data_IF_475871272744
#
_entry.id   IF_475871272744
#
_cell.length_a   1.000
_cell.length_b   1.000
_cell.length_c   1.000
_cell.angle_alpha   90.00
_cell.angle_beta   90.00
_cell.angle_gamma   90.00
#
_symmetry.space_group_name_H-M   'P 1'
#
loop_
_entity.id
_entity.type
_entity.pdbx_description
1 polymer ?
#
# COMPACT_ATOMS: atom_id res chain seq x y z
N UNK A 1 13.78 4.24 13.31
CA UNK A 1 13.68 5.00 14.22
C UNK A 1 14.55 6.34 13.51
N UNK A 2 14.91 6.28 12.53
CA UNK A 2 15.74 6.73 11.19
C UNK A 2 14.81 7.70 10.68
N UNK A 3 13.68 6.76 10.39
CA UNK A 3 13.03 7.23 8.62
C UNK A 3 11.51 8.43 9.30
N UNK A 4 11.48 8.71 10.39
CA UNK A 4 10.43 9.87 10.82
C UNK A 4 10.86 10.66 10.73
N UNK A 5 12.29 11.29 11.40
CA UNK A 5 12.20 12.83 10.86
C UNK A 5 13.35 13.26 9.37
N UNK A 6 13.72 11.99 9.05
CA UNK A 6 14.02 11.70 7.46
C UNK A 6 12.27 12.50 6.88
N UNK A 7 11.32 11.98 7.29
CA UNK A 7 10.39 12.12 5.96
C UNK A 7 9.83 13.28 6.24
N UNK A 8 9.43 13.77 7.66
CA UNK A 8 9.40 14.93 8.24
C UNK A 8 9.67 16.46 7.74
N UNK A 9 11.32 15.75 7.33
CA UNK A 9 12.57 16.80 6.78
C UNK A 9 11.90 17.03 5.34
N UNK A 10 11.91 15.81 4.63
CA UNK A 10 11.41 15.52 3.48
C UNK A 10 10.06 16.36 3.21
N UNK A 11 9.35 16.70 3.89
CA UNK A 11 7.55 16.82 3.65
C UNK A 11 7.65 18.28 3.78
N UNK A 12 8.31 19.06 4.96
CA UNK A 12 8.70 20.18 5.27
C UNK A 12 9.52 21.04 3.85
N UNK A 13 10.75 20.61 3.80
CA UNK A 13 11.08 20.88 2.86
C UNK A 13 10.84 21.03 1.23
N UNK A 14 9.99 19.67 0.84
CA UNK A 14 9.11 19.69 -0.25
C UNK A 14 8.02 21.00 -0.49
N UNK A 15 7.60 21.48 0.84
CA UNK A 15 6.08 22.25 1.13
C UNK A 15 7.33 23.82 0.61
N UNK A 16 8.08 23.79 1.54
CA UNK A 16 8.95 25.34 1.44
C UNK A 16 9.26 25.42 -0.33
N UNK A 17 10.03 24.16 -1.03
CA UNK A 17 10.85 24.29 -2.26
C UNK A 17 9.51 24.67 -3.26
N UNK A 18 8.33 23.97 -3.21
CA UNK A 18 6.81 23.96 -4.26
C UNK A 18 6.92 25.19 -4.51
N UNK A 19 6.72 26.41 -4.58
CA UNK A 19 6.66 27.76 -4.95
C UNK A 19 7.68 28.12 -6.07
N UNK A 20 8.84 27.90 -5.69
CA UNK A 20 10.29 28.08 -6.81
C UNK A 20 10.63 26.47 -7.31
N UNK A 21 9.85 25.70 -7.31
CA UNK A 21 9.74 24.31 -8.05
C UNK A 21 8.85 24.10 -9.08
N UNK A 22 8.25 25.06 -8.97
CA UNK A 22 6.37 25.03 -9.96
C UNK A 22 6.83 25.53 -10.96
N UNK A 23 7.54 26.79 -11.22
CA UNK A 23 7.70 27.49 -12.29
C UNK A 23 8.86 26.66 -13.67
N UNK A 24 9.51 25.76 -12.48
CA UNK A 24 10.52 25.31 -13.49
C UNK A 24 10.44 23.85 -13.87
N UNK A 25 8.91 23.19 -13.24
CA UNK A 25 8.65 22.01 -13.69
C UNK A 25 7.45 22.29 -14.59
N UNK A 26 6.71 23.43 -14.76
CA UNK A 26 6.22 23.80 -15.81
C UNK A 26 6.85 24.36 -17.20
N UNK A 27 8.10 24.87 -17.01
CA UNK A 27 8.86 25.21 -18.14
C UNK A 27 9.36 23.72 -18.49
N UNK A 28 10.11 23.32 -17.57
CA UNK A 28 10.60 21.76 -18.10
C UNK A 28 9.46 20.96 -18.74
N UNK A 29 7.89 21.32 -18.34
CA UNK A 29 6.88 20.31 -19.03
C UNK A 29 6.77 20.86 -20.23
N UNK A 30 6.59 22.25 -20.94
CA UNK A 30 6.80 22.82 -21.80
C UNK A 30 7.52 22.34 -22.67
N UNK A 31 8.78 22.62 -22.21
CA UNK A 31 10.13 22.28 -23.17
C UNK A 31 10.25 20.88 -24.25
N UNK A 32 10.04 19.77 -22.63
CA UNK A 32 10.19 18.44 -23.22
C UNK A 32 8.75 18.14 -23.92
N UNK A 33 7.70 19.03 -24.17
CA UNK A 33 6.24 18.56 -24.35
C UNK A 33 5.70 17.44 -23.80
N UNK A 34 5.77 17.65 -22.32
CA UNK A 34 5.30 16.69 -21.33
C UNK A 34 3.82 16.86 -20.72
N UNK A 35 3.69 18.60 -20.87
CA UNK A 35 2.42 19.02 -20.67
C UNK A 35 2.91 19.35 -18.79
N UNK A 36 1.93 19.15 -18.18
CA UNK A 36 1.56 19.03 -16.81
C UNK A 36 2.02 18.07 -15.76
N UNK A 37 2.45 16.80 -16.74
CA UNK A 37 2.99 15.55 -15.54
C UNK A 37 4.12 15.89 -14.86
N UNK A 38 5.18 17.02 -14.94
CA UNK A 38 6.17 17.31 -13.55
C UNK A 38 5.34 18.12 -12.31
N UNK A 39 4.52 19.05 -13.06
CA UNK A 39 3.63 19.40 -11.88
C UNK A 39 2.41 18.31 -11.16
N UNK A 40 2.31 17.38 -12.10
CA UNK A 40 1.25 16.56 -10.99
C UNK A 40 2.16 15.49 -10.30
N UNK A 41 3.21 15.26 -10.68
CA UNK A 41 4.02 14.29 -9.55
C UNK A 41 4.52 15.52 -8.49
N UNK A 42 4.45 16.48 -8.83
CA UNK A 42 5.17 17.39 -7.59
C UNK A 42 3.90 17.71 -6.63
N UNK A 43 2.72 17.81 -6.84
CA UNK A 43 1.35 17.68 -6.15
C UNK A 43 1.20 16.47 -5.46
N UNK A 44 1.47 15.36 -6.00
CA UNK A 44 0.91 13.84 -5.59
C UNK A 44 2.10 13.61 -4.40
N UNK A 45 3.31 14.37 -4.86
CA UNK A 45 4.76 14.24 -3.67
C UNK A 45 4.03 15.05 -2.60
N UNK A 46 3.48 16.35 -2.98
CA UNK A 46 3.19 16.95 -1.83
C UNK A 46 2.12 16.19 -0.88
N UNK A 47 0.80 15.71 -1.69
CA UNK A 47 -0.16 15.22 -1.10
C UNK A 47 0.39 13.19 -0.13
N UNK A 48 1.12 12.93 -0.69
CA UNK A 48 1.82 12.12 -0.14
C UNK A 48 2.84 12.17 1.22
N UNK A 49 3.61 13.16 0.74
CA UNK A 49 4.01 13.53 2.44
C UNK A 49 3.53 14.14 3.66
N UNK A 50 2.30 14.85 3.07
CA UNK A 50 1.62 15.40 4.16
C UNK A 50 0.83 14.48 4.71
N UNK A 51 -0.01 13.34 3.37
CA UNK A 51 -0.56 12.03 4.32
C UNK A 51 0.47 11.36 5.53
N UNK A 52 1.86 11.50 4.86
CA UNK A 52 2.29 10.87 5.75
C UNK A 52 2.97 11.37 7.59
N UNK A 53 3.28 13.02 6.79
CA UNK A 53 3.44 13.37 8.29
C UNK A 53 1.97 13.45 9.34
N UNK A 54 0.25 13.74 8.83
CA UNK A 54 -0.77 13.46 9.35
C UNK A 54 -0.83 12.29 9.83
N UNK A 55 -0.10 10.76 9.20
CA UNK A 55 -0.52 9.71 9.64
C UNK A 55 0.58 9.25 10.62
N UNK A 56 1.93 9.96 10.64
CA UNK A 56 2.61 9.94 11.98
C UNK A 56 1.86 10.66 13.29
N UNK A 57 1.83 12.05 12.65
CA UNK A 57 1.05 12.68 13.57
C UNK A 57 -0.34 11.89 14.36
N UNK A 58 -1.16 11.61 14.04
CA UNK A 58 -2.59 10.82 14.50
C UNK A 58 -1.87 9.76 15.09
N UNK A 59 -1.18 8.62 14.65
CA UNK A 59 -0.90 7.54 15.09
C UNK A 59 0.26 7.66 16.34
N UNK A 60 0.81 9.03 16.62
CA UNK A 60 1.24 9.57 17.89
C UNK A 60 0.13 9.86 18.66
N UNK A 61 -0.55 10.66 18.77
CA UNK A 61 -2.25 10.76 19.17
C UNK A 61 -2.54 9.63 19.71
N UNK A 62 -2.99 8.48 18.92
CA UNK A 62 -4.11 7.23 19.03
C UNK A 62 -3.09 6.46 19.99
N UNK A 63 -1.65 6.55 19.51
CA UNK A 63 -1.03 5.48 21.16
C UNK A 63 -0.54 7.04 22.55
N UNK A 64 -1.40 7.93 22.90
CA UNK A 64 -1.12 8.66 23.60
C UNK A 64 -2.40 8.31 24.66
N UNK A 65 -3.61 8.46 23.57
CA UNK A 65 -4.81 8.41 23.74
C UNK A 65 -5.29 7.13 24.16
N UNK A 66 -4.89 6.12 23.61
CA UNK A 66 -5.29 4.58 24.29
C UNK A 66 -4.04 4.07 25.26
N UNK A 67 -3.25 4.86 25.60
CA UNK A 67 -2.42 3.87 26.36
C UNK A 67 -1.06 2.69 25.62
N UNK A 68 -1.21 3.28 24.75
CA UNK A 68 0.06 2.29 23.74
C UNK A 68 0.94 1.21 24.07
N UNK A 69 1.66 2.21 25.78
CA UNK A 69 2.72 1.05 26.08
C UNK A 69 2.06 0.24 26.78
N UNK A 70 0.97 -0.53 27.01
CA UNK A 70 0.19 -1.42 27.76
C UNK A 70 0.52 -2.66 26.60
N UNK A 71 1.05 -3.84 27.38
CA UNK A 71 1.39 -5.19 26.49
C UNK A 71 -0.08 -5.46 25.95
N UNK A 72 -1.11 -5.66 26.00
CA UNK A 72 -2.11 -5.89 25.52
C UNK A 72 -2.41 -4.76 24.10
N UNK A 73 -3.05 -4.21 23.37
CA UNK A 73 -3.75 -3.10 22.72
C UNK A 73 -4.94 -3.98 23.09
N UNK A 74 -5.72 -2.37 23.40
CA UNK A 74 -7.13 -2.45 23.41
C UNK A 74 -7.94 -2.78 21.98
N UNK A 75 -9.22 -3.34 21.72
CA UNK A 75 -9.96 -3.45 20.65
C UNK A 75 -9.87 -2.44 20.35
N UNK A 76 -10.49 -0.73 20.73
CA UNK A 76 -10.59 0.62 20.47
C UNK A 76 -9.34 1.24 20.13
N UNK A 77 -8.21 0.70 20.10
CA UNK A 77 -6.68 0.91 19.63
C UNK A 77 -6.67 0.54 18.59
N UNK A 78 -6.57 -0.60 18.39
CA UNK A 78 -6.61 -1.51 17.08
C UNK A 78 -7.58 -1.07 16.14
N UNK A 79 -8.68 -0.85 16.23
CA UNK A 79 -9.97 -0.20 15.55
C UNK A 79 -9.79 1.00 14.45
N UNK A 80 -9.14 1.90 16.18
CA UNK A 80 -9.04 3.06 15.57
C UNK A 80 -7.20 3.35 14.40
N UNK A 81 -6.49 2.22 15.02
CA UNK A 81 -5.09 2.24 13.91
C UNK A 81 -5.83 1.54 11.81
N UNK A 82 -6.52 0.75 12.46
CA UNK A 82 -7.22 0.04 10.88
C UNK A 82 -8.08 1.33 10.31
N UNK A 83 -9.11 2.17 11.04
CA UNK A 83 -9.33 3.51 10.58
C UNK A 83 -7.99 4.86 9.71
N UNK A 84 -7.51 4.50 10.55
CA UNK A 84 -5.92 5.30 10.06
C UNK A 84 -5.00 4.82 8.82
N UNK A 85 -5.13 3.40 8.49
CA UNK A 85 -4.72 2.84 8.02
C UNK A 85 -5.39 3.18 6.35
N UNK A 86 -7.17 2.81 6.71
CA UNK A 86 -7.93 2.93 5.38
C UNK A 86 -8.01 4.26 4.93
N UNK A 87 -8.18 5.45 6.05
CA UNK A 87 -7.65 6.83 5.82
C UNK A 87 -6.80 7.12 5.16
N UNK A 88 -5.50 7.03 5.55
CA UNK A 88 -4.21 6.77 4.71
C UNK A 88 -4.37 6.47 3.54
N UNK A 89 -4.85 5.31 3.10
CA UNK A 89 -4.98 4.94 1.69
C UNK A 89 -5.66 5.81 0.97
N UNK A 90 -6.92 5.88 1.04
CA UNK A 90 -8.02 7.09 0.94
C UNK A 90 -7.20 8.27 0.57
N UNK A 91 -6.43 9.00 1.29
CA UNK A 91 -5.98 10.30 1.31
C UNK A 91 -5.07 10.26 -0.03
N UNK A 92 -4.01 9.49 -0.31
CA UNK A 92 -3.03 9.24 -1.49
C UNK A 92 -3.88 8.70 -2.80
N UNK A 93 -4.78 7.99 -2.66
CA UNK A 93 -5.54 7.30 -3.98
C UNK A 93 -6.58 8.60 -4.41
N UNK A 94 -7.30 9.52 -3.42
CA UNK A 94 -7.50 10.66 -3.61
C UNK A 94 -6.51 11.50 -4.88
N UNK A 95 -5.39 11.92 -3.97
CA UNK A 95 -4.35 12.47 -4.33
C UNK A 95 -3.99 12.04 -5.73
N UNK A 96 -3.49 10.98 -5.98
CA UNK A 96 -3.75 10.14 -7.27
C UNK A 96 -4.50 10.52 -8.20
N UNK A 97 -5.65 10.59 -7.88
CA UNK A 97 -6.74 10.36 -8.86
C UNK A 97 -7.20 11.84 -8.81
N UNK A 98 -7.15 12.85 -8.42
CA UNK A 98 -7.10 13.95 -8.16
C UNK A 98 -5.79 14.60 -9.17
N UNK A 99 -4.67 14.56 -8.37
CA UNK A 99 -3.35 15.31 -10.12
C UNK A 99 -3.47 14.40 -11.26
N UNK A 100 -3.57 13.72 -11.49
CA UNK A 100 -3.79 12.92 -12.97
C UNK A 100 -4.83 12.84 -13.45
N UNK A 101 -5.99 13.56 -12.98
CA UNK A 101 -7.53 12.85 -13.64
C UNK A 101 -7.57 11.82 -13.66
N UNK A 102 -7.43 10.70 -12.69
CA UNK A 102 -7.91 9.49 -13.14
C UNK A 102 -9.52 9.10 -12.60
N UNK A 103 -10.30 8.78 -14.19
CA UNK A 103 -11.18 8.09 -14.07
C UNK A 103 -11.02 6.61 -13.58
N UNK A 104 -11.68 6.18 -12.30
CA UNK A 104 -12.38 4.85 -11.72
C UNK A 104 -13.47 4.90 -12.05
N UNK A 105 -13.48 3.43 -13.42
CA UNK A 105 -14.92 2.70 -13.17
C UNK A 105 -14.42 1.34 -12.40
N UNK A 106 -15.64 1.03 -11.31
CA UNK A 106 -15.31 0.10 -10.26
C UNK A 106 -16.72 -0.97 -10.54
N UNK A 107 -16.83 -1.94 -10.89
CA UNK A 107 -17.56 -3.21 -11.16
C UNK A 107 -17.48 -4.38 -9.83
N UNK A 108 -18.72 -5.16 -10.17
CA UNK A 108 -19.22 -5.96 -9.43
C UNK A 108 -18.70 -5.80 -7.39
N UNK A 109 -18.64 -4.41 -7.07
CA UNK A 109 -18.76 -4.51 -5.76
C UNK A 109 -19.56 -4.60 -5.05
N UNK A 110 -21.14 -5.08 -5.46
CA UNK A 110 -21.92 -5.71 -5.21
C UNK A 110 -21.90 -7.17 -4.27
N UNK A 111 -20.73 -7.52 -5.12
CA UNK A 111 -20.58 -9.25 -5.08
C UNK A 111 -19.51 -9.49 -4.31
N UNK A 112 -19.18 -8.39 -3.35
CA UNK A 112 -17.90 -8.35 -2.39
C UNK A 112 -19.00 -9.05 -1.12
N UNK A 113 -18.80 -9.98 -0.06
CA UNK A 113 -19.31 -10.53 0.59
C UNK A 113 -18.81 -10.08 2.12
N UNK A 114 -20.00 -9.65 3.00
CA UNK A 114 -19.14 -8.99 4.10
C UNK A 114 -18.28 -9.47 4.64
N UNK A 115 -17.55 -10.80 4.94
CA UNK A 115 -16.56 -11.22 5.37
C UNK A 115 -17.18 -11.95 6.45
N UNK A 116 -16.25 -13.32 7.21
CA UNK A 116 -14.60 -13.00 6.49
C UNK A 116 -14.05 -13.32 4.59
N UNK A 117 -13.21 -12.38 4.19
CA UNK A 117 -13.11 -12.45 3.26
C UNK A 117 -11.32 -12.62 3.26
N UNK A 118 -10.90 -13.33 1.77
CA UNK A 118 -9.63 -13.12 1.26
C UNK A 118 -9.80 -12.23 -0.23
N UNK A 119 -9.22 -11.12 -0.38
CA UNK A 119 -8.52 -10.62 -0.89
C UNK A 119 -7.59 -10.55 -2.29
N UNK A 120 -7.55 -11.72 -3.55
CA UNK A 120 -6.42 -11.71 -4.12
C UNK A 120 -6.38 -10.53 -5.56
N UNK A 121 -5.52 -9.66 -5.22
CA UNK A 121 -5.31 -8.43 -5.80
C UNK A 121 -4.31 -8.69 -7.35
N UNK A 122 -4.06 -7.86 -8.24
CA UNK A 122 -3.41 -8.24 -9.28
C UNK A 122 -2.42 -6.84 -9.39
N UNK A 123 -1.41 -6.87 -9.45
CA UNK A 123 -0.11 -6.53 -8.77
C UNK A 123 0.28 -5.31 -10.23
N UNK A 124 -0.31 -4.57 -10.83
CA UNK A 124 0.37 -3.90 -12.17
C UNK A 124 0.47 -2.41 -12.04
N UNK A 125 0.36 -1.84 -11.08
CA UNK A 125 0.81 -0.40 -10.80
C UNK A 125 0.65 -0.76 -8.66
N UNK A 126 1.49 0.61 -8.46
CA UNK A 126 1.42 0.87 -6.99
C UNK A 126 0.82 1.63 -6.34
N UNK A 127 -0.35 1.90 -7.08
CA UNK A 127 -1.78 2.53 -6.61
C UNK A 127 -3.19 0.63 -6.50
N UNK A 128 -2.24 -0.02 -6.99
CA UNK A 128 -3.17 -1.24 -6.93
C UNK A 128 -3.47 -1.81 -5.26
N UNK A 129 -2.13 -1.32 -4.57
CA UNK A 129 -2.48 -1.77 -2.98
C UNK A 129 -3.44 -1.30 -2.31
N UNK A 130 -4.03 0.38 -3.38
CA UNK A 130 -5.00 0.98 -2.05
C UNK A 130 -6.09 1.26 -2.52
N UNK A 131 -6.40 -0.04 -3.73
CA UNK A 131 -7.56 -0.17 -4.53
C UNK A 131 -8.31 -1.39 -3.71
N UNK A 132 -8.11 -1.90 -2.78
CA UNK A 132 -9.16 -2.73 -2.08
C UNK A 132 -9.15 -2.17 -0.76
N UNK A 133 -8.67 -1.29 -0.16
CA UNK A 133 -8.91 -0.76 0.81
C UNK A 133 -10.09 0.39 0.77
N UNK A 134 -9.64 0.75 -0.34
CA UNK A 134 -10.67 2.23 -0.67
C UNK A 134 -12.26 1.44 -1.09
N UNK A 135 -12.00 0.80 -2.37
CA UNK A 135 -13.53 0.02 -2.88
C UNK A 135 -14.24 -1.42 -2.44
N UNK A 136 -13.30 -2.31 -1.91
CA UNK A 136 -13.69 -3.54 -1.69
C UNK A 136 -14.19 -3.58 -0.13
N UNK A 137 -12.77 -2.89 0.90
CA UNK A 137 -12.55 -2.91 2.32
C UNK A 137 -13.99 -1.45 2.96
N UNK A 138 -14.26 -0.81 2.24
CA UNK A 138 -14.93 0.55 2.25
C UNK A 138 -16.31 0.15 2.42
N UNK A 139 -16.51 -0.90 1.48
CA UNK A 139 -18.37 -0.93 1.29
C UNK A 139 -18.79 -1.76 2.47
N UNK A 140 -18.33 -2.71 3.21
CA UNK A 140 -18.77 -3.62 3.99
C UNK A 140 -17.59 -3.25 5.49
N UNK A 141 -17.04 -2.21 5.41
CA UNK A 141 -15.82 -1.58 6.30
C UNK A 141 -15.20 -2.84 6.98
N UNK A 142 -14.60 -3.64 6.05
CA UNK A 142 -13.68 -4.44 6.61
C UNK A 142 -12.59 -3.91 7.05
N UNK A 143 -11.94 -4.73 8.07
CA UNK A 143 -10.88 -4.16 8.33
C UNK A 143 -9.39 -5.28 7.87
N UNK A 144 -8.81 -4.90 7.33
CA UNK A 144 -7.75 -5.27 5.93
C UNK A 144 -6.94 -5.73 6.99
N UNK A 145 -6.08 -7.15 6.75
CA UNK A 145 -4.95 -7.68 7.39
C UNK A 145 -4.29 -7.84 5.95
N UNK A 146 -2.78 -6.76 5.94
CA UNK A 146 -2.45 -6.92 4.83
C UNK A 146 -0.89 -7.91 5.08
N UNK A 147 -0.90 -8.43 3.82
CA UNK A 147 0.58 -9.15 3.20
C UNK A 147 1.44 -7.65 2.39
N UNK A 148 2.32 -7.76 2.87
CA UNK A 148 3.29 -6.28 3.15
C UNK A 148 4.55 -7.16 2.54
N UNK A 149 4.98 -6.35 1.67
CA UNK A 149 7.12 -6.30 1.44
C UNK A 149 7.43 -5.87 2.16
N UNK A 150 8.30 -6.38 2.99
CA UNK A 150 9.48 -5.71 4.01
C UNK A 150 9.78 -4.37 4.15
N UNK A 151 10.37 -3.84 2.80
CA UNK A 151 11.29 -2.96 1.81
C UNK A 151 9.94 -1.58 1.99
N UNK A 152 8.77 -1.90 2.42
CA UNK A 152 8.08 -0.61 2.68
C UNK A 152 7.84 -0.25 3.89
N UNK A 153 9.01 -1.07 4.78
CA UNK A 153 8.81 -0.28 6.01
C UNK A 153 9.52 0.97 6.37
N UNK A 154 10.46 1.12 5.25
CA UNK A 154 10.93 2.51 4.96
C UNK A 154 9.69 3.64 5.02
N UNK A 155 8.92 3.41 4.45
CA UNK A 155 7.58 4.31 4.69
C UNK A 155 7.46 4.27 6.55
N UNK A 156 7.67 5.52 6.95
CA UNK A 156 7.35 5.51 8.45
C UNK A 156 5.85 5.12 8.58
N UNK A 157 4.72 5.68 8.32
CA UNK A 157 3.13 5.38 8.19
C UNK A 157 2.90 4.16 8.24
N UNK A 158 3.47 3.07 7.24
CA UNK A 158 3.24 2.07 7.50
C UNK A 158 4.34 0.89 8.44
N UNK A 159 5.36 1.78 8.92
CA UNK A 159 6.06 0.80 9.66
C UNK A 159 5.69 1.20 10.96
N UNK A 160 4.80 2.25 11.73
CA UNK A 160 4.51 2.98 12.71
C UNK A 160 3.12 2.29 12.83
N UNK A 161 1.76 1.95 11.79
CA UNK A 161 0.70 1.53 12.01
C UNK A 161 0.50 0.18 11.66
N UNK A 162 1.03 0.02 10.62
CA UNK A 162 1.72 -1.90 9.94
C UNK A 162 1.74 -2.46 10.99
N UNK A 163 3.13 -2.03 12.05
CA UNK A 163 3.22 -3.26 13.07
C UNK A 163 2.35 -3.08 13.95
N UNK A 164 1.37 -1.98 14.27
CA UNK A 164 0.43 -2.08 15.33
C UNK A 164 -0.56 -3.15 15.11
N UNK A 165 -1.04 -3.22 13.55
CA UNK A 165 -1.73 -4.37 13.31
C UNK A 165 -1.81 -5.88 13.06
N UNK A 166 -2.85 -6.58 12.88
CA UNK A 166 -2.26 -8.23 12.73
C UNK A 166 -1.76 -8.12 11.08
N UNK A 167 -0.60 -7.41 10.55
CA UNK A 167 0.27 -7.71 9.02
C UNK A 167 1.12 -8.50 9.24
N UNK A 168 1.25 -9.07 8.16
CA UNK A 168 2.66 -9.78 7.51
C UNK A 168 3.86 -9.06 6.97
N UNK A 169 4.67 -9.12 6.93
CA UNK A 169 5.77 -8.67 6.29
C UNK A 169 6.24 -9.44 5.68
N UNK A 170 6.78 -9.86 4.18
CA UNK A 170 7.18 -10.63 3.77
C UNK A 170 8.37 -9.56 2.99
N UNK A 171 9.62 -10.73 2.62
CA UNK A 171 10.68 -10.62 2.01
C UNK A 171 10.68 -10.99 0.64
N UNK A 172 10.77 -10.66 -0.81
CA UNK A 172 11.07 -11.33 -1.83
C UNK A 172 12.13 -11.72 -2.03
N UNK A 173 12.15 -13.20 -2.06
CA UNK A 173 13.55 -13.98 -2.27
C UNK A 173 14.23 -13.93 -0.88
N UNK A 174 13.41 -14.96 0.05
CA UNK A 174 13.80 -14.75 1.85
C UNK A 174 14.65 -16.17 1.15
N UNK A 175 15.20 -16.58 2.07
CA UNK A 175 16.08 -18.09 2.33
C UNK A 175 15.47 -18.56 3.49
N UNK A 176 13.67 -18.12 3.95
CA UNK A 176 13.38 -18.94 4.38
C UNK A 176 11.36 -18.87 4.01
N UNK A 177 11.07 -19.56 2.84
CA UNK A 177 10.30 -19.42 2.29
C UNK A 177 9.00 -20.21 3.11
N UNK A 178 9.06 -21.12 3.39
CA UNK A 178 8.44 -21.97 4.49
C UNK A 178 7.58 -21.33 5.99
N UNK A 179 8.78 -20.33 6.24
CA UNK A 179 8.71 -19.29 7.54
C UNK A 179 7.48 -18.37 7.31
N UNK A 180 7.80 -17.61 5.94
CA UNK A 180 7.36 -16.70 5.88
C UNK A 180 5.65 -17.16 4.81
N UNK A 181 5.60 -18.43 4.04
CA UNK A 181 4.39 -18.81 4.03
C UNK A 181 3.32 -19.37 5.16
N UNK A 182 3.50 -19.81 6.22
CA UNK A 182 3.41 -20.13 7.62
C UNK A 182 2.94 -19.24 8.09
N UNK A 183 3.27 -17.61 8.19
CA UNK A 183 3.05 -17.12 8.93
C UNK A 183 1.94 -16.05 8.21
N UNK A 184 2.12 -16.25 6.49
CA UNK A 184 0.75 -15.68 6.13
C UNK A 184 -0.44 -16.33 5.71
N UNK A 185 -0.32 -17.77 6.06
CA UNK A 185 -1.34 -18.84 6.37
C UNK A 185 -2.08 -18.47 8.06
N UNK A 186 -1.04 -18.44 9.06
CA UNK A 186 -1.86 -17.46 9.98
C UNK A 186 -2.49 -16.48 10.18
N UNK A 187 -2.00 -15.74 9.69
CA UNK A 187 -2.75 -14.53 8.80
C UNK A 187 -4.36 -14.63 8.66
N UNK A 188 -4.64 -15.44 7.70
CA UNK A 188 -6.17 -16.04 7.45
C UNK A 188 -6.76 -16.80 8.44
N UNK A 189 -5.88 -17.42 9.67
CA UNK A 189 -6.70 -18.01 10.51
C UNK A 189 -7.20 -16.79 11.83
N UNK A 190 -8.26 -17.18 12.23
CA UNK A 190 -9.19 -16.47 13.44
C UNK A 190 -9.84 -15.32 12.91
N UNK A 191 -10.37 -15.08 11.31
CA UNK A 191 -10.73 -13.68 11.28
C UNK A 191 -12.06 -13.88 11.67
N UNK A 192 -12.64 -12.28 11.48
CA UNK A 192 -13.35 -11.96 12.42
C UNK A 192 -14.88 -11.83 11.15
N UNK A 193 -15.81 -11.74 11.37
CA UNK A 193 -16.93 -11.11 10.10
C UNK A 193 -16.57 -9.91 9.70
N UNK A 194 -15.82 -8.80 10.35
CA UNK A 194 -15.59 -7.38 9.88
C UNK A 194 -14.55 -7.57 9.20
N UNK A 195 -13.50 -8.61 9.09
CA UNK A 195 -12.06 -8.73 8.83
C UNK A 195 -11.73 -9.28 7.68
N UNK A 196 -10.83 -9.02 6.57
CA UNK A 196 -10.20 -9.49 5.40
C UNK A 196 -8.30 -9.55 5.31
N UNK A 197 -8.11 -10.27 4.73
CA UNK A 197 -6.65 -10.35 4.24
C UNK A 197 -6.80 -10.08 2.77
N UNK A 198 -5.56 -9.14 3.12
CA UNK A 198 -4.95 -8.41 1.48
C UNK A 198 -3.80 -9.32 1.10
N UNK A 199 -4.31 -9.93 -0.22
CA UNK A 199 -2.57 -10.41 -0.72
C UNK A 199 -2.76 -10.15 -2.08
N UNK A 200 -1.29 -9.80 -2.97
CA UNK A 200 -0.89 -9.70 -4.11
C UNK A 200 0.18 -10.72 -4.17
N UNK A 201 -0.38 -12.30 -4.85
CA UNK A 201 0.21 -13.15 -5.15
C UNK A 201 1.31 -13.27 -6.02
N UNK A 202 1.04 -12.58 -7.06
CA UNK A 202 2.52 -11.97 -7.55
C UNK A 202 3.71 -11.42 -7.39
N UNK A 203 3.81 -11.62 -5.92
CA UNK A 203 4.86 -10.68 -4.92
C UNK A 203 5.60 -9.18 -4.95
N UNK A 204 5.35 -8.96 -6.89
CA UNK A 204 5.82 -8.02 -7.35
C UNK A 204 5.08 -7.45 -8.18
N UNK A 205 5.57 -6.23 -8.75
CA UNK A 205 4.64 -5.61 -9.63
C UNK A 205 4.46 -5.98 -11.19
N UNK A 206 4.09 -6.30 -11.81
CA UNK A 206 3.73 -6.69 -13.22
C UNK A 206 4.69 -5.86 -14.06
N UNK A 207 5.88 -6.55 -15.12
CA UNK A 207 5.78 -6.07 -16.05
C UNK A 207 6.50 -7.30 -17.19
N UNK A 208 6.64 -6.77 -18.83
CA UNK A 208 6.91 -7.96 -19.63
C UNK A 208 8.36 -8.62 -19.60
N UNK A 209 9.34 -7.63 -18.67
CA UNK A 209 10.33 -8.27 -18.80
C UNK A 209 10.77 -9.71 -17.51
N UNK A 210 9.76 -8.60 -16.37
CA UNK A 210 9.41 -9.98 -15.12
C UNK A 210 8.84 -11.37 -15.59
N UNK A 211 7.80 -10.92 -16.41
CA UNK A 211 7.00 -12.41 -17.12
C UNK A 211 7.90 -13.22 -17.92
N UNK A 212 8.86 -12.25 -18.55
CA UNK A 212 9.75 -13.25 -19.64
C UNK A 212 10.56 -13.79 -18.71
N UNK A 213 11.17 -13.33 -17.73
CA UNK A 213 12.14 -14.11 -17.14
C UNK A 213 11.45 -15.18 -15.98
N UNK A 214 10.68 -14.94 -15.56
CA UNK A 214 9.73 -15.96 -14.99
C UNK A 214 9.24 -16.66 -16.13
N UNK A 215 8.52 -16.92 -16.80
CA UNK A 215 8.96 -17.61 -18.02
C UNK A 215 9.90 -19.15 -18.26
N UNK A 216 11.26 -18.23 -18.84
CA UNK A 216 12.58 -18.94 -18.74
C UNK A 216 12.69 -19.84 -17.64
N UNK A 217 12.47 -19.40 -16.32
CA UNK A 217 12.57 -19.85 -15.06
C UNK A 217 11.85 -21.06 -14.85
N UNK A 218 10.47 -21.08 -15.32
CA UNK A 218 9.54 -22.01 -14.94
C UNK A 218 9.29 -23.16 -16.61
N UNK A 219 10.47 -22.68 -17.52
CA UNK A 219 10.91 -23.88 -18.44
C UNK A 219 12.11 -24.36 -18.38
N UNK A 220 12.94 -23.63 -17.56
CA UNK A 220 13.93 -24.48 -16.99
C UNK A 220 14.01 -25.67 -15.90
N UNK A 221 12.42 -25.60 -15.34
CA UNK A 221 12.53 -26.39 -13.97
C UNK A 221 11.37 -27.29 -14.63
N UNK A 222 11.08 -27.44 -15.75
CA UNK A 222 10.00 -28.56 -16.41
C UNK A 222 9.15 -28.87 -16.18
N UNK A 223 8.42 -28.47 -15.07
CA UNK A 223 7.07 -28.52 -14.07
C UNK A 223 6.11 -27.98 -15.37
N UNK A 224 5.03 -28.71 -15.45
CA UNK A 224 3.47 -28.36 -16.16
C UNK A 224 2.94 -27.16 -15.27
N UNK A 225 3.50 -26.35 -15.19
CA UNK A 225 2.78 -25.23 -14.57
C UNK A 225 1.97 -24.23 -15.76
N UNK A 226 0.32 -23.54 -15.69
CA UNK A 226 -0.29 -22.91 -16.71
C UNK A 226 0.56 -21.72 -16.80
N UNK A 227 -0.09 -21.17 -18.31
CA UNK A 227 0.72 -20.69 -19.24
C UNK A 227 0.26 -19.09 -18.86
N UNK A 228 0.99 -18.36 -17.66
CA UNK A 228 0.32 -16.99 -17.59
C UNK A 228 0.84 -15.79 -18.89
N UNK A 229 -0.33 -15.32 -18.91
CA UNK A 229 -0.10 -14.30 -20.10
C UNK A 229 -0.12 -12.73 -19.97
N UNK A 230 -0.49 -12.97 -18.81
CA UNK A 230 -0.68 -11.13 -18.27
C UNK A 230 -0.71 -10.98 -16.73
N UNK A 231 -0.52 -12.01 -16.03
CA UNK A 231 0.21 -12.29 -14.50
C UNK A 231 1.57 -13.34 -14.41
N UNK A 232 2.17 -12.04 -13.12
CA UNK A 232 3.64 -13.19 -13.41
C UNK A 232 2.71 -14.21 -12.23
N UNK A 233 3.54 -15.57 -12.64
CA UNK A 233 3.20 -16.79 -11.73
C UNK A 233 3.93 -16.40 -10.54
N UNK A 234 3.13 -16.85 -9.50
CA UNK A 234 3.21 -17.32 -7.92
C UNK A 234 4.52 -17.19 -7.18
#
# INVERSE_FOLDING_TARGET
AVTVPCYSAAALGLLILTPALLPVLLATGVVLRRGLVFVRCLVLANVYFLAELGGILVSGYLWLRHSGWRRSPSEAYLAANFQLQARWARVIFAGARWSFGLRVQVEGTDQVPPGPVIILGRHASPLDNLVPAVFAAARHRLRLRWVINRWLLRDPCLDIVGNRLPNVFVETGSQEPRGQSARVHALASGLREDEGVLIFPEGALFSPGRLARARAKQAESGAPLPVYRHVLPP
#
